data_IF_774819714802
#
_entry.id   IF_774819714802
#
_cell.length_a   1.000
_cell.length_b   1.000
_cell.length_c   1.000
_cell.angle_alpha   90.00
_cell.angle_beta   90.00
_cell.angle_gamma   90.00
#
_symmetry.space_group_name_H-M   'P 1'
#
loop_
_entity.id
_entity.type
_entity.pdbx_description
1 polymer ?
#
# COMPACT_ATOMS: atom_id res chain seq x y z
N UNK A 1 5.84 -3.12 12.31
CA UNK A 1 4.78 -3.54 12.38
C UNK A 1 4.70 -5.12 11.86
N UNK A 2 4.74 -5.41 10.29
CA UNK A 2 4.73 -6.77 9.71
C UNK A 2 6.38 -7.71 10.80
N UNK A 3 7.32 -7.35 10.84
CA UNK A 3 7.79 -8.33 11.80
C UNK A 3 7.23 -8.41 13.19
N UNK A 4 6.54 -7.60 13.60
CA UNK A 4 5.86 -7.94 14.94
C UNK A 4 4.59 -8.45 15.04
N UNK A 5 3.68 -8.37 14.11
CA UNK A 5 2.92 -9.58 13.77
C UNK A 5 3.29 -11.14 13.76
N UNK A 6 4.56 -11.22 12.77
CA UNK A 6 5.04 -12.19 12.63
C UNK A 6 6.06 -12.97 13.39
N UNK A 7 6.38 -11.68 14.61
CA UNK A 7 7.17 -12.49 16.19
C UNK A 7 5.99 -13.10 16.69
N UNK A 8 4.55 -12.38 16.75
CA UNK A 8 3.36 -12.54 17.42
C UNK A 8 2.86 -13.92 17.03
N UNK A 9 2.94 -14.72 15.81
CA UNK A 9 2.39 -15.83 14.90
C UNK A 9 3.53 -16.79 15.62
N UNK A 10 4.94 -16.60 15.76
CA UNK A 10 6.27 -17.71 16.37
C UNK A 10 5.96 -17.97 17.58
N UNK A 11 5.48 -16.38 18.54
CA UNK A 11 5.41 -16.88 19.87
C UNK A 11 4.35 -17.71 19.83
N UNK A 12 2.89 -17.36 19.06
CA UNK A 12 2.15 -18.39 19.69
C UNK A 12 2.01 -19.92 19.22
N UNK A 13 3.30 -19.78 18.28
CA UNK A 13 3.19 -21.35 17.74
C UNK A 13 4.38 -22.46 18.04
N UNK A 14 5.35 -21.24 18.81
CA UNK A 14 6.47 -22.00 19.44
C UNK A 14 6.62 -21.90 20.42
N UNK A 15 5.73 -20.95 21.19
CA UNK A 15 5.60 -20.88 22.85
C UNK A 15 7.20 -19.86 23.37
N UNK A 16 7.89 -19.88 22.21
CA UNK A 16 8.84 -18.90 23.07
C UNK A 16 8.94 -17.84 23.42
N UNK A 17 9.69 -16.80 24.65
CA UNK A 17 9.46 -15.30 25.09
C UNK A 17 9.75 -14.52 24.06
N UNK A 18 8.89 -13.53 23.34
CA UNK A 18 8.76 -12.56 22.42
C UNK A 18 10.29 -11.68 22.23
N UNK A 19 11.12 -11.83 23.38
CA UNK A 19 11.93 -11.02 22.80
C UNK A 19 13.37 -12.34 21.99
N UNK A 20 13.38 -13.29 22.27
CA UNK A 20 14.01 -14.43 21.78
C UNK A 20 13.59 -15.06 20.19
N UNK A 21 12.69 -14.74 19.93
CA UNK A 21 11.64 -14.77 18.59
C UNK A 21 11.99 -13.52 17.68
N UNK A 22 11.95 -12.36 18.68
CA UNK A 22 12.36 -10.82 17.84
C UNK A 22 13.87 -11.47 17.54
N UNK A 23 15.22 -11.68 18.24
CA UNK A 23 16.31 -11.92 18.29
C UNK A 23 16.75 -13.15 17.01
N UNK A 24 16.06 -14.07 17.18
CA UNK A 24 16.46 -15.05 16.07
C UNK A 24 15.73 -14.46 14.88
N UNK A 25 14.50 -14.32 14.71
CA UNK A 25 13.99 -13.98 13.57
C UNK A 25 14.33 -12.87 12.79
N UNK A 26 15.01 -11.63 13.54
CA UNK A 26 16.04 -10.60 13.16
C UNK A 26 17.18 -11.01 12.21
N UNK A 27 17.82 -11.82 13.46
CA UNK A 27 19.20 -12.42 12.56
C UNK A 27 18.80 -13.61 11.55
N UNK A 28 18.43 -14.11 11.11
CA UNK A 28 17.32 -14.64 10.22
C UNK A 28 17.35 -13.99 8.86
N UNK A 29 16.50 -13.20 9.18
CA UNK A 29 16.51 -11.73 8.27
C UNK A 29 17.32 -11.06 7.61
N UNK A 30 18.63 -10.72 8.50
CA UNK A 30 19.68 -9.96 8.72
C UNK A 30 20.86 -11.34 7.69
N UNK A 31 20.43 -12.48 8.09
CA UNK A 31 21.29 -13.67 7.33
C UNK A 31 20.92 -13.68 5.87
N UNK A 32 19.77 -13.67 5.73
CA UNK A 32 19.28 -13.53 4.74
C UNK A 32 19.84 -12.57 3.43
N UNK A 33 19.23 -11.82 3.98
CA UNK A 33 19.33 -10.18 3.15
C UNK A 33 21.10 -9.82 2.90
N UNK A 34 21.52 -9.97 4.07
CA UNK A 34 23.53 -10.42 3.54
C UNK A 34 23.82 -11.00 2.96
N UNK A 35 23.01 -12.41 2.48
CA UNK A 35 23.32 -13.32 1.71
C UNK A 35 23.48 -13.48 0.10
N UNK A 36 21.89 -12.88 0.17
CA UNK A 36 20.82 -12.96 -0.94
C UNK A 36 21.16 -11.50 -1.82
N UNK A 37 21.63 -10.50 -0.88
CA UNK A 37 21.68 -8.80 -1.88
C UNK A 37 20.69 -8.33 -2.39
N UNK A 38 20.60 -7.14 -3.51
CA UNK A 38 19.83 -6.39 -3.59
C UNK A 38 18.64 -7.31 -4.54
N UNK A 39 19.38 -8.53 -5.69
CA UNK A 39 18.51 -9.46 -6.43
C UNK A 39 18.05 -10.09 -5.68
N UNK A 40 18.36 -10.83 -4.79
CA UNK A 40 16.70 -11.61 -3.94
C UNK A 40 16.26 -11.09 -3.26
N UNK A 41 16.09 -10.05 -2.93
CA UNK A 41 15.01 -9.04 -2.81
C UNK A 41 14.41 -8.20 -3.96
N UNK A 42 14.77 -7.85 -5.07
CA UNK A 42 13.87 -7.54 -5.84
C UNK A 42 13.23 -9.14 -6.67
N UNK A 43 13.52 -10.16 -6.58
CA UNK A 43 13.05 -11.49 -7.24
C UNK A 43 11.79 -11.91 -6.30
N UNK A 44 11.36 -11.48 -4.87
CA UNK A 44 10.62 -11.31 -3.94
C UNK A 44 9.79 -10.76 -4.34
N UNK A 45 10.03 -9.15 -4.65
CA UNK A 45 9.33 -7.92 -4.51
C UNK A 45 8.56 -8.05 -6.29
N UNK A 46 8.82 -8.88 -7.34
CA UNK A 46 8.50 -8.64 -8.55
C UNK A 46 7.30 -10.10 -8.19
N UNK A 47 7.77 -11.29 -7.44
CA UNK A 47 6.74 -12.17 -7.23
C UNK A 47 5.58 -11.73 -6.41
N UNK A 48 5.52 -11.01 -5.80
CA UNK A 48 5.00 -10.71 -4.39
C UNK A 48 4.00 -9.74 -5.53
N UNK A 49 4.30 -8.70 -6.77
CA UNK A 49 4.02 -7.98 -7.26
C UNK A 49 2.61 -8.98 -8.58
N UNK A 50 3.41 -9.99 -8.59
CA UNK A 50 1.96 -10.41 -9.48
C UNK A 50 1.26 -11.07 -8.80
N UNK A 51 1.32 -11.79 -7.23
CA UNK A 51 0.55 -12.30 -6.41
C UNK A 51 -0.89 -11.15 -6.22
N UNK A 52 -0.19 -9.82 -6.00
CA UNK A 52 -1.00 -8.69 -5.96
C UNK A 52 -1.66 -8.30 -6.81
N UNK A 53 -1.25 -8.31 -8.11
CA UNK A 53 -2.48 -8.29 -9.37
C UNK A 53 -3.35 -9.63 -9.36
N UNK A 54 -3.00 -10.47 -9.62
CA UNK A 54 -3.99 -12.09 -9.65
C UNK A 54 -4.85 -11.50 -8.21
N UNK A 55 -4.70 -11.30 -7.08
CA UNK A 55 -5.17 -10.94 -6.42
C UNK A 55 -7.09 -9.75 -6.52
N UNK A 56 -6.24 -8.78 -7.07
CA UNK A 56 -6.50 -7.20 -7.19
C UNK A 56 -7.21 -6.97 -8.48
N UNK A 57 -7.03 -8.04 -9.61
CA UNK A 57 -7.74 -7.83 -10.51
C UNK A 57 -9.37 -8.48 -10.85
N UNK A 58 -9.64 -9.61 -10.35
CA UNK A 58 -10.86 -10.02 -9.90
C UNK A 58 -11.40 -9.41 -9.22
N UNK A 59 -11.24 -8.89 -8.19
CA UNK A 59 -11.53 -8.35 -7.20
C UNK A 59 -12.50 -6.51 -7.45
N UNK A 60 -11.51 -6.13 -8.62
CA UNK A 60 -11.58 -4.46 -9.45
C UNK A 60 -12.91 -5.16 -10.39
N UNK A 61 -12.82 -6.27 -11.11
CA UNK A 61 -13.69 -6.64 -12.09
C UNK A 61 -15.00 -6.99 -11.60
N UNK A 62 -15.07 -7.75 -10.31
CA UNK A 62 -16.58 -8.12 -10.23
C UNK A 62 -17.05 -6.79 -9.29
N UNK A 63 -16.21 -5.86 -8.50
CA UNK A 63 -16.41 -4.30 -7.75
C UNK A 63 -17.29 -4.15 -9.19
N UNK A 64 -16.73 -3.53 -10.46
CA UNK A 64 -17.41 -3.10 -11.30
C UNK A 64 -18.46 -3.11 -11.92
N UNK A 65 -18.25 -4.95 -12.31
CA UNK A 65 -19.63 -5.60 -12.82
C UNK A 65 -20.68 -4.90 -11.85
N UNK A 66 -20.37 -4.87 -10.38
CA UNK A 66 -21.52 -5.00 -9.30
C UNK A 66 -22.38 -3.59 -9.19
N UNK A 67 -21.43 -2.56 -9.57
CA UNK A 67 -21.87 -0.90 -9.25
C UNK A 67 -22.42 -1.05 -11.22
N UNK A 68 -22.59 -1.81 -11.86
CA UNK A 68 -23.00 -1.71 -13.55
C UNK A 68 -22.42 -1.01 -14.55
N UNK A 69 -20.97 -1.59 -14.32
CA UNK A 69 -19.65 -0.84 -15.33
C UNK A 69 -19.03 0.50 -14.94
N UNK A 70 -18.20 0.76 -15.96
CA UNK A 70 -17.82 2.09 -15.60
C UNK A 70 -18.98 3.22 -15.93
N UNK A 71 -20.15 2.95 -16.67
CA UNK A 71 -21.22 4.17 -16.95
C UNK A 71 -22.06 4.45 -15.39
N UNK A 72 -22.31 3.33 -15.06
CA UNK A 72 -22.44 3.00 -13.66
C UNK A 72 -21.82 3.40 -11.84
N UNK A 73 -20.80 3.33 -12.49
CA UNK A 73 -20.05 4.16 -11.72
C UNK A 73 -19.39 5.60 -11.80
N UNK A 74 -19.60 6.21 -12.99
CA UNK A 74 -19.12 7.66 -13.25
C UNK A 74 -21.03 7.92 -13.22
N UNK A 75 -21.87 7.59 -13.12
CA UNK A 75 -23.11 7.88 -13.09
C UNK A 75 -23.38 8.62 -11.51
N UNK A 76 -22.97 7.17 -10.49
CA UNK A 76 -23.44 7.08 -9.10
C UNK A 76 -22.00 8.21 -8.45
N UNK A 77 -20.86 8.45 -8.96
CA UNK A 77 -19.90 9.34 -8.60
C UNK A 77 -21.00 10.88 -8.92
N UNK A 78 -21.18 10.94 -10.56
CA UNK A 78 -21.73 12.50 -10.75
C UNK A 78 -22.91 12.99 -9.94
N UNK A 79 -24.06 11.82 -9.36
CA UNK A 79 -24.84 11.79 -8.69
C UNK A 79 -24.72 12.20 -6.97
N UNK A 80 -23.81 11.50 -6.85
CA UNK A 80 -23.60 11.84 -5.22
C UNK A 80 -22.49 12.71 -4.88
N UNK A 81 -21.13 13.18 -5.52
CA UNK A 81 -20.49 13.98 -5.61
C UNK A 81 -20.04 15.44 -6.63
N UNK A 82 -20.80 14.96 -7.35
CA UNK A 82 -20.44 16.14 -8.70
C UNK A 82 -19.18 15.44 -9.68
N UNK A 83 -19.39 16.15 -10.39
CA UNK A 83 -18.17 15.88 -11.91
C UNK A 83 -16.66 16.13 -11.15
N UNK A 84 -16.69 17.11 -10.32
CA UNK A 84 -15.17 16.93 -9.75
C UNK A 84 -14.31 15.81 -9.78
N UNK A 85 -14.72 14.79 -8.87
CA UNK A 85 -14.66 13.43 -8.28
C UNK A 85 -13.80 12.44 -9.78
N UNK A 86 -14.22 13.29 -10.78
CA UNK A 86 -13.94 11.77 -11.88
C UNK A 86 -12.25 12.44 -12.45
N UNK A 87 -11.78 13.55 -11.59
CA UNK A 87 -10.89 13.89 -11.96
C UNK A 87 -9.75 13.85 -10.81
N UNK A 88 -8.63 13.09 -10.53
CA UNK A 88 -7.73 13.25 -10.11
C UNK A 88 -6.91 14.20 -9.34
N UNK A 89 -6.50 15.42 -10.39
CA UNK A 89 -5.95 16.69 -10.10
C UNK A 89 -7.01 17.89 -10.75
N UNK A 90 -8.37 17.51 -10.65
CA UNK A 90 -9.16 18.76 -10.25
C UNK A 90 -8.80 19.79 -8.91
N UNK A 91 -9.00 21.06 -9.62
CA UNK A 91 -9.28 21.77 -8.19
C UNK A 91 -7.68 21.70 -7.68
N UNK A 92 -6.32 21.29 -7.72
CA UNK A 92 -5.32 21.47 -7.17
C UNK A 92 -4.49 21.85 -7.78
N UNK A 93 -5.19 23.14 -8.43
CA UNK A 93 -4.39 24.72 -8.47
C UNK A 93 -3.92 25.28 -7.38
N UNK A 94 -2.60 26.43 -7.47
CA UNK A 94 -2.61 27.11 -6.40
C UNK A 94 -3.29 28.16 -6.33
N UNK A 95 -4.19 27.97 -5.46
CA UNK A 95 -5.18 29.11 -5.09
C UNK A 95 -6.44 28.59 -5.22
N UNK A 96 -7.05 27.60 -6.02
CA UNK A 96 -7.97 26.72 -6.56
C UNK A 96 -8.59 26.28 -5.09
N UNK A 97 -10.08 25.99 -4.20
CA UNK A 97 -10.71 25.28 -3.73
C UNK A 97 -10.74 24.09 -4.67
N UNK A 98 -9.72 22.59 -3.95
CA UNK A 98 -9.99 21.64 -4.31
C UNK A 98 -11.43 20.95 -3.24
N UNK A 99 -12.04 20.47 -4.06
CA UNK A 99 -13.09 19.61 -3.65
C UNK A 99 -12.71 18.82 -2.04
N UNK A 100 -11.62 18.14 -2.19
CA UNK A 100 -10.79 17.18 -1.44
C UNK A 100 -10.91 18.15 -0.06
N UNK A 101 -10.60 19.24 -0.03
CA UNK A 101 -9.81 20.02 0.72
C UNK A 101 -8.07 19.91 0.51
N UNK A 102 -7.40 19.63 -0.33
CA UNK A 102 -6.29 19.24 -0.08
C UNK A 102 -5.56 20.47 -0.80
N UNK A 103 -4.38 21.23 -0.55
CA UNK A 103 -3.95 22.31 -1.32
C UNK A 103 -2.98 21.84 -1.27
N UNK A 104 -1.75 22.98 -2.52
CA UNK A 104 -0.39 21.94 -3.21
C UNK A 104 0.15 21.78 -1.96
N UNK A 105 0.58 22.24 -0.89
CA UNK A 105 1.61 22.09 0.23
C UNK A 105 0.65 20.96 0.56
N UNK A 106 -0.16 20.46 1.05
CA UNK A 106 -0.52 19.35 1.70
C UNK A 106 -0.51 17.82 0.55
N UNK A 107 -0.68 18.01 -0.87
CA UNK A 107 -0.54 17.51 -1.66
C UNK A 107 1.84 16.94 -1.93
N UNK A 108 2.30 18.10 -1.59
CA UNK A 108 3.70 17.99 -1.32
C UNK A 108 3.98 17.47 -0.22
N UNK A 109 3.49 17.75 0.97
CA UNK A 109 4.16 17.33 2.12
C UNK A 109 3.83 15.98 2.74
N UNK A 110 2.35 15.66 1.84
CA UNK A 110 1.36 14.26 2.47
C UNK A 110 2.25 13.20 1.43
N UNK A 111 1.56 13.69 0.17
CA UNK A 111 2.10 12.31 -0.81
C UNK A 111 3.02 12.39 -1.55
N UNK A 112 4.02 14.02 -1.45
CA UNK A 112 5.63 13.68 -1.98
C UNK A 112 6.79 13.22 -0.74
N UNK A 113 6.12 14.47 0.37
CA UNK A 113 7.58 13.83 1.31
C UNK A 113 6.69 12.29 2.27
N UNK A 114 5.66 12.68 3.16
CA UNK A 114 5.53 11.51 4.20
C UNK A 114 5.24 10.00 3.31
N UNK A 115 4.53 9.65 2.50
CA UNK A 115 3.75 8.86 1.79
C UNK A 115 5.05 8.16 1.24
N UNK A 116 6.24 9.09 0.38
CA UNK A 116 7.29 8.11 -0.45
C UNK A 116 8.23 7.78 1.01
N UNK A 117 8.21 8.40 1.51
CA UNK A 117 9.70 7.89 2.62
C UNK A 117 9.10 6.62 3.36
N UNK A 118 7.47 7.04 3.86
CA UNK A 118 6.94 5.91 4.40
C UNK A 118 6.92 4.49 3.57
N UNK A 119 6.27 4.89 2.07
CA UNK A 119 6.77 3.60 1.48
C UNK A 119 8.09 3.02 0.99
N UNK A 120 9.06 3.66 1.05
CA UNK A 120 10.32 3.01 0.71
C UNK A 120 11.14 2.85 2.37
N UNK A 121 10.56 2.98 3.53
CA UNK A 121 10.69 2.04 4.52
C UNK A 121 9.86 1.04 5.09
N UNK A 122 8.88 0.79 4.58
CA UNK A 122 8.00 -0.40 4.71
C UNK A 122 7.70 -1.59 3.57
N UNK A 123 8.17 -0.81 2.87
CA UNK A 123 8.09 -2.00 0.80
C UNK A 123 9.28 -2.61 1.34
N UNK A 124 10.21 -2.72 2.20
CA UNK A 124 11.35 -3.97 2.00
C UNK A 124 11.31 -4.32 3.23
N UNK A 125 10.27 -5.22 3.30
CA UNK A 125 9.56 -6.50 4.29
C UNK A 125 9.13 -7.58 3.96
#
# INVERSE_FOLDING_TARGET
VNLYALAIVVEALLGWPEWVAIVVAGFFVLAYITLGGLSSAIYNEVLQFFVILAGLIPITVLGLKKVGGWDGLSDSLSHSHGSDFMTAWGGTGIGSDNPLGANWLTIVLGLGFVLSFGYWTTNFA
#
